data_IF_728308695589
#
_entry.id   IF_728308695589
#
_cell.length_a   1.000
_cell.length_b   1.000
_cell.length_c   1.000
_cell.angle_alpha   90.00
_cell.angle_beta   90.00
_cell.angle_gamma   90.00
#
_symmetry.space_group_name_H-M   'P 1'
#
loop_
_entity.id
_entity.type
_entity.pdbx_description
1 polymer ?
#
# COMPACT_ATOMS: atom_id res chain seq x y z
N UNK A 1 4.83 -11.66 8.87
CA UNK A 1 6.15 -11.53 9.16
C UNK A 1 5.90 -12.23 10.89
N UNK A 2 4.76 -12.62 11.81
CA UNK A 2 4.71 -14.08 12.47
C UNK A 2 4.78 -15.14 12.19
N UNK A 3 4.43 -15.65 10.70
CA UNK A 3 4.14 -17.13 10.44
C UNK A 3 5.28 -16.50 9.51
N UNK A 4 6.49 -16.15 9.00
CA UNK A 4 7.63 -16.37 8.73
C UNK A 4 8.75 -17.09 10.23
N UNK A 5 8.29 -16.56 11.17
CA UNK A 5 8.92 -16.72 11.89
C UNK A 5 8.72 -18.35 12.69
N UNK A 6 7.31 -18.13 12.63
CA UNK A 6 6.89 -19.94 13.02
C UNK A 6 7.50 -20.91 12.24
N UNK A 7 7.43 -20.69 10.84
CA UNK A 7 8.20 -21.15 9.80
C UNK A 7 9.91 -21.85 9.91
N UNK A 8 10.35 -20.25 10.26
CA UNK A 8 11.59 -20.04 10.51
C UNK A 8 12.46 -20.47 11.83
N UNK A 9 11.89 -20.90 13.12
CA UNK A 9 12.14 -21.09 14.42
C UNK A 9 11.26 -21.78 14.59
N UNK A 10 11.61 -23.34 15.03
CA UNK A 10 10.95 -24.56 15.45
C UNK A 10 10.61 -23.83 17.20
N UNK A 11 11.38 -23.62 17.72
CA UNK A 11 11.28 -23.28 19.08
C UNK A 11 10.26 -22.52 19.45
N UNK A 12 10.12 -21.32 18.42
CA UNK A 12 9.33 -20.43 18.59
C UNK A 12 7.56 -20.83 18.39
N UNK A 13 7.59 -22.05 17.37
CA UNK A 13 6.66 -22.48 17.59
C UNK A 13 5.62 -23.24 18.11
N UNK A 14 6.71 -23.65 19.00
CA UNK A 14 7.02 -25.27 20.07
C UNK A 14 6.22 -23.92 21.66
N UNK A 15 6.63 -22.77 21.50
CA UNK A 15 6.72 -21.88 22.86
C UNK A 15 5.15 -21.59 22.52
N UNK A 16 4.57 -20.87 21.23
CA UNK A 16 3.46 -20.70 20.68
C UNK A 16 2.03 -21.54 21.20
N UNK A 17 2.38 -22.86 20.96
CA UNK A 17 1.53 -24.16 20.59
C UNK A 17 1.28 -24.26 22.54
N UNK A 18 2.42 -24.19 23.32
CA UNK A 18 2.47 -24.43 25.01
C UNK A 18 2.03 -23.65 25.19
N UNK A 19 1.72 -21.91 25.41
CA UNK A 19 1.23 -20.69 25.01
C UNK A 19 -0.54 -20.98 24.95
N UNK A 20 -0.96 -21.37 23.53
CA UNK A 20 -2.26 -21.58 23.93
C UNK A 20 -3.17 -22.77 24.35
N UNK A 21 -2.40 -23.23 25.13
CA UNK A 21 -3.27 -24.84 25.89
C UNK A 21 -2.85 -23.83 27.29
N UNK A 22 -2.83 -22.58 27.59
CA UNK A 22 -3.19 -21.96 28.64
C UNK A 22 -4.20 -21.60 29.04
N UNK A 23 -4.84 -21.72 30.18
CA UNK A 23 -6.43 -21.33 30.30
C UNK A 23 -6.68 -20.09 29.62
N UNK A 24 -5.77 -19.07 29.69
CA UNK A 24 -5.70 -17.61 29.64
C UNK A 24 -6.02 -17.19 28.48
N UNK A 25 -5.97 -18.02 27.61
CA UNK A 25 -5.46 -17.83 26.04
C UNK A 25 -6.78 -18.36 25.33
N UNK A 26 -7.93 -18.94 25.86
CA UNK A 26 -8.96 -19.88 25.74
C UNK A 26 -9.04 -20.29 24.03
N UNK A 27 -7.75 -20.96 24.58
CA UNK A 27 -7.79 -21.74 22.94
C UNK A 27 -7.73 -20.72 21.65
N UNK A 28 -7.62 -19.71 22.02
CA UNK A 28 -6.97 -19.06 20.61
C UNK A 28 -6.10 -18.82 20.06
N UNK A 29 -5.93 -18.71 19.02
CA UNK A 29 -3.98 -18.88 18.43
C UNK A 29 -3.62 -17.30 18.92
N UNK A 30 -2.28 -17.12 18.99
CA UNK A 30 -1.70 -15.88 19.27
C UNK A 30 -2.12 -14.84 17.53
N UNK A 31 -2.21 -15.00 16.42
CA UNK A 31 -2.85 -14.06 15.66
C UNK A 31 -4.43 -13.83 16.19
N UNK A 32 -5.26 -14.70 16.57
CA UNK A 32 -6.10 -14.19 17.10
C UNK A 32 -6.40 -13.56 17.79
N UNK A 33 -5.41 -13.56 19.33
CA UNK A 33 -5.43 -12.62 19.73
C UNK A 33 -5.08 -11.47 19.61
N UNK A 34 -4.08 -11.23 18.67
CA UNK A 34 -3.50 -9.92 18.18
C UNK A 34 -4.78 -9.22 17.23
N UNK A 35 -5.51 -10.17 16.67
CA UNK A 35 -6.63 -9.14 16.30
C UNK A 35 -7.85 -8.57 17.13
N UNK A 36 -7.83 -9.31 18.31
CA UNK A 36 -9.05 -8.46 18.81
C UNK A 36 -9.18 -6.89 18.92
N UNK A 37 -8.30 -5.93 19.45
CA UNK A 37 -8.10 -4.67 19.70
C UNK A 37 -8.42 -3.86 18.66
N UNK A 38 -8.22 -4.77 17.17
CA UNK A 38 -8.98 -4.31 15.97
C UNK A 38 -9.95 -4.35 15.68
N UNK A 39 -10.65 -5.51 16.61
CA UNK A 39 -12.06 -5.36 16.15
C UNK A 39 -13.12 -5.12 17.42
N UNK A 40 -12.50 -4.82 18.40
CA UNK A 40 -13.18 -3.99 19.58
C UNK A 40 -13.96 -2.75 19.41
N UNK A 41 -13.42 -1.93 18.16
CA UNK A 41 -13.90 -0.46 18.24
C UNK A 41 -15.36 -0.89 17.27
N UNK A 42 -15.34 -1.48 16.44
CA UNK A 42 -16.85 -2.13 15.50
C UNK A 42 -17.97 -2.78 16.55
N UNK A 43 -17.40 -3.73 17.34
CA UNK A 43 -17.96 -4.31 17.94
C UNK A 43 -18.81 -3.20 18.65
N UNK A 44 -18.40 -2.45 19.83
CA UNK A 44 -18.58 -0.89 20.70
C UNK A 44 -19.54 0.00 19.82
N UNK A 45 -19.70 -0.04 18.73
CA UNK A 45 -20.05 0.90 18.03
C UNK A 45 -21.45 0.26 17.57
N UNK A 46 -21.77 -0.93 17.20
CA UNK A 46 -22.51 -1.86 17.33
C UNK A 46 -23.50 -1.94 18.66
N UNK A 47 -22.81 -2.12 19.66
CA UNK A 47 -23.57 -2.15 21.00
C UNK A 47 -24.41 -0.56 21.23
N UNK A 48 -23.26 0.61 21.00
CA UNK A 48 -24.02 1.32 21.24
C UNK A 48 -25.18 1.82 20.33
N UNK A 49 -25.26 1.75 18.98
CA UNK A 49 -26.19 1.95 18.11
C UNK A 49 -27.60 1.28 18.57
N UNK A 50 -27.26 -0.53 18.78
CA UNK A 50 -28.31 -1.00 19.38
C UNK A 50 -29.10 -0.57 20.29
N UNK A 51 -28.30 0.14 21.79
CA UNK A 51 -28.48 0.57 22.90
C UNK A 51 -29.20 2.00 22.86
N UNK A 52 -29.12 2.88 21.73
CA UNK A 52 -29.50 4.12 21.38
C UNK A 52 -30.48 3.45 20.53
N UNK A 53 -31.11 2.71 20.01
CA UNK A 53 -31.90 2.18 19.49
C UNK A 53 -33.22 1.83 20.15
N UNK A 54 -32.93 1.28 21.09
CA UNK A 54 -34.00 0.85 22.53
C UNK A 54 -34.11 1.93 23.38
N UNK A 55 -33.55 3.49 23.29
CA UNK A 55 -33.60 3.87 24.58
C UNK A 55 -34.41 5.45 23.87
N UNK A 56 -36.03 5.65 24.48
CA UNK A 56 -35.98 6.91 24.52
C UNK A 56 -35.36 8.19 24.20
N UNK A 57 -35.94 9.02 22.80
CA UNK A 57 -35.45 10.43 23.08
C UNK A 57 -35.58 11.35 24.13
N UNK A 58 -36.32 11.36 25.50
CA UNK A 58 -36.75 11.68 26.41
C UNK A 58 -35.67 11.24 27.46
N UNK A 59 -35.02 9.97 27.16
CA UNK A 59 -34.12 9.58 28.23
C UNK A 59 -33.20 10.12 28.73
N UNK A 60 -32.40 10.87 30.03
CA UNK A 60 -31.04 11.12 29.84
C UNK A 60 -30.53 10.97 29.41
N UNK A 61 -29.92 9.32 29.27
CA UNK A 61 -28.87 8.77 28.44
C UNK A 61 -28.96 8.85 27.08
N UNK A 62 -30.20 9.06 26.32
CA UNK A 62 -30.20 8.95 24.80
C UNK A 62 -29.33 9.87 24.07
N UNK A 63 -29.07 11.32 24.49
CA UNK A 63 -27.87 12.27 24.23
C UNK A 63 -26.24 11.43 24.66
N UNK A 64 -26.41 11.38 25.37
CA UNK A 64 -24.54 10.21 25.88
C UNK A 64 -24.76 9.43 25.45
N UNK A 65 -25.98 8.54 25.06
CA UNK A 65 -25.60 7.63 23.55
C UNK A 65 -24.59 8.01 22.28
N UNK A 66 -25.53 9.10 21.96
CA UNK A 66 -25.32 9.16 21.02
C UNK A 66 -23.45 10.18 20.71
N UNK A 67 -23.66 11.17 21.50
CA UNK A 67 -22.05 11.71 21.59
C UNK A 67 -21.17 10.43 21.35
N UNK A 68 -21.40 9.53 22.28
CA UNK A 68 -20.43 8.12 22.71
C UNK A 68 -20.42 7.58 21.17
N UNK A 69 -21.48 7.35 20.54
CA UNK A 69 -21.55 6.51 19.07
C UNK A 69 -20.96 7.30 18.18
N UNK A 70 -20.71 8.84 17.88
CA UNK A 70 -20.38 9.84 17.24
C UNK A 70 -18.57 9.50 17.43
N UNK A 71 -18.39 9.45 18.50
CA UNK A 71 -17.10 9.44 19.21
C UNK A 71 -16.43 8.47 18.82
N UNK A 72 -17.06 7.30 18.81
CA UNK A 72 -16.40 6.11 18.30
C UNK A 72 -16.44 5.47 16.41
N UNK A 73 -17.41 6.50 16.17
CA UNK A 73 -17.19 6.40 14.44
C UNK A 73 -16.16 7.46 14.39
N UNK A 74 -16.12 8.73 14.95
CA UNK A 74 -14.60 9.07 14.90
C UNK A 74 -13.21 8.61 14.66
N UNK A 75 -13.37 8.08 15.91
CA UNK A 75 -12.12 6.88 16.06
C UNK A 75 -11.60 5.90 15.29
N UNK A 76 -12.66 5.46 14.87
CA UNK A 76 -12.93 4.18 13.73
C UNK A 76 -12.18 4.64 12.39
N UNK A 77 -12.66 5.93 11.71
CA UNK A 77 -12.41 6.66 10.66
C UNK A 77 -10.64 7.30 11.42
N UNK A 78 -10.34 7.79 11.96
CA UNK A 78 -8.82 8.30 12.45
C UNK A 78 -7.91 6.98 12.57
N UNK A 79 -8.33 6.07 13.07
CA UNK A 79 -7.58 4.43 12.75
C UNK A 79 -7.40 3.91 11.15
N UNK A 80 -8.66 3.73 10.49
CA UNK A 80 -8.68 3.54 9.08
C UNK A 80 -8.16 4.53 7.97
N UNK A 81 -8.11 5.72 8.66
CA UNK A 81 -7.19 6.47 8.09
C UNK A 81 -5.65 6.44 8.17
N UNK A 82 -5.27 6.40 9.69
CA UNK A 82 -4.10 5.76 9.82
C UNK A 82 -3.44 4.51 9.14
N UNK A 83 -4.18 3.34 9.15
CA UNK A 83 -4.26 2.58 8.23
C UNK A 83 -3.71 3.08 6.84
N UNK A 84 -4.72 3.26 6.00
CA UNK A 84 -4.38 3.88 4.81
C UNK A 84 -2.89 4.64 4.27
N UNK A 85 -2.32 5.65 4.93
CA UNK A 85 -1.21 6.43 4.72
C UNK A 85 -0.47 5.38 5.30
N UNK A 86 -0.14 4.47 6.27
CA UNK A 86 1.36 3.82 6.20
C UNK A 86 0.97 2.33 4.96
N UNK A 87 -0.28 1.66 4.80
CA UNK A 87 0.15 1.33 3.53
C UNK A 87 0.66 1.67 2.32
N UNK A 88 -0.23 2.96 2.29
CA UNK A 88 0.75 3.71 1.01
C UNK A 88 2.05 4.17 0.93
N UNK A 89 2.21 4.16 2.49
CA UNK A 89 3.77 4.51 2.55
C UNK A 89 4.70 3.56 2.15
N UNK A 90 4.36 2.16 2.32
CA UNK A 90 4.63 1.18 1.89
C UNK A 90 5.00 0.21 0.63
N UNK A 91 3.63 0.81 0.38
CA UNK A 91 3.61 1.08 -1.42
C UNK A 91 4.11 1.56 -1.72
N UNK A 92 4.44 3.04 -1.47
CA UNK A 92 5.40 3.79 -2.52
C UNK A 92 7.51 3.70 -1.60
N UNK A 93 7.29 2.88 -0.37
CA UNK A 93 8.76 2.38 -0.23
C UNK A 93 9.25 1.07 -1.23
N UNK A 94 8.10 0.73 -1.58
CA UNK A 94 8.11 -0.56 -2.91
C UNK A 94 9.03 -0.09 -3.87
N UNK A 95 7.46 0.77 -4.54
CA UNK A 95 7.94 1.52 -5.68
C UNK A 95 9.62 1.94 -5.94
N UNK A 96 9.74 2.75 -4.84
CA UNK A 96 11.01 3.68 -5.07
C UNK A 96 12.05 2.96 -4.65
N UNK A 97 12.15 1.41 -4.45
CA UNK A 97 13.37 0.40 -4.51
C UNK A 97 13.41 0.14 -5.68
N UNK A 98 12.29 -0.08 -6.45
CA UNK A 98 12.14 -0.89 -7.99
C UNK A 98 12.22 0.03 -8.80
N UNK A 99 12.61 1.56 -8.68
CA UNK A 99 13.28 2.63 -9.63
C UNK A 99 14.52 2.79 -9.47
N UNK A 100 14.94 3.20 -10.80
CA UNK A 100 16.95 2.86 -10.60
C UNK A 100 17.00 4.80 -10.66
N UNK A 101 18.22 5.05 -10.51
CA UNK A 101 18.37 6.51 -9.89
C UNK A 101 17.32 7.57 -9.32
N UNK A 102 16.75 6.55 -8.33
CA UNK A 102 15.50 7.05 -7.73
C UNK A 102 15.88 8.30 -6.83
N UNK A 103 15.66 9.90 -6.77
CA UNK A 103 16.07 10.72 -6.59
C UNK A 103 15.95 10.69 -4.66
N UNK A 104 16.58 10.90 -3.89
CA UNK A 104 16.74 10.92 -2.61
C UNK A 104 15.57 12.05 -2.00
N UNK A 105 14.96 12.54 -2.26
CA UNK A 105 13.91 14.31 -2.30
C UNK A 105 12.39 13.23 -2.25
N UNK A 106 12.49 12.21 -2.69
CA UNK A 106 11.34 11.38 -2.98
C UNK A 106 10.39 10.93 -1.79
N UNK A 107 11.46 10.87 -0.75
CA UNK A 107 11.55 10.15 0.92
C UNK A 107 10.76 11.63 1.68
N UNK A 108 10.53 12.21 0.94
CA UNK A 108 9.82 13.73 2.08
C UNK A 108 8.71 12.97 2.63
N UNK A 109 8.57 13.42 4.19
CA UNK A 109 7.36 13.02 4.77
C UNK A 109 6.15 13.36 4.80
N UNK A 110 6.12 14.71 3.91
CA UNK A 110 4.81 15.37 3.15
C UNK A 110 3.89 14.37 1.87
N UNK A 111 4.86 13.71 1.19
CA UNK A 111 4.48 13.24 -0.26
C UNK A 111 3.80 11.96 -0.14
N UNK A 112 2.58 11.53 -0.25
CA UNK A 112 1.74 10.88 -0.44
C UNK A 112 1.29 10.34 -2.25
N UNK A 113 1.01 9.39 -2.92
CA UNK A 113 1.62 8.69 -3.90
C UNK A 113 0.06 8.26 -4.13
N UNK A 114 -0.73 9.01 -5.34
CA UNK A 114 -1.92 9.21 -5.84
C UNK A 114 -2.05 7.62 -6.56
N UNK A 115 -1.70 7.38 -7.36
CA UNK A 115 -2.07 6.84 -8.70
C UNK A 115 -1.12 6.66 -9.49
N UNK A 116 -0.90 5.32 -10.32
CA UNK A 116 -0.14 5.13 -11.35
C UNK A 116 -0.37 5.27 -13.01
N UNK A 117 -0.32 5.68 -13.81
CA UNK A 117 -0.44 5.79 -15.11
C UNK A 117 0.43 4.99 -16.06
N UNK A 118 0.22 4.06 -16.04
CA UNK A 118 1.09 2.69 -17.47
C UNK A 118 0.79 3.04 -18.96
N UNK A 119 -0.53 3.51 -19.15
CA UNK A 119 -1.01 3.34 -20.42
C UNK A 119 -1.12 4.55 -20.97
N UNK A 120 -0.82 6.10 -20.49
CA UNK A 120 -1.28 7.14 -20.89
C UNK A 120 0.08 7.87 -21.66
N UNK A 121 0.55 7.33 -22.77
CA UNK A 121 1.04 8.38 -23.85
C UNK A 121 0.51 8.03 -25.41
N UNK A 122 -0.89 8.27 -25.69
CA UNK A 122 -1.38 7.83 -27.09
C UNK A 122 -0.37 7.95 -27.69
N UNK A 123 -0.54 6.85 -28.93
CA UNK A 123 0.56 6.11 -29.67
C UNK A 123 1.11 7.55 -31.10
N UNK A 124 0.80 8.90 -30.71
CA UNK A 124 1.60 9.93 -31.84
C UNK A 124 2.55 9.87 -31.68
N UNK A 125 2.79 10.32 -30.01
CA UNK A 125 3.96 10.82 -29.82
C UNK A 125 5.14 9.58 -29.48
N UNK A 126 4.56 8.45 -28.64
CA UNK A 126 5.21 7.19 -29.06
C UNK A 126 5.48 6.65 -30.66
N UNK A 127 4.93 6.70 -31.36
CA UNK A 127 5.64 6.16 -32.88
C UNK A 127 7.15 7.04 -32.75
N UNK A 128 7.26 7.81 -32.49
CA UNK A 128 8.33 8.42 -32.90
C UNK A 128 9.34 8.04 -32.21
N UNK A 129 9.09 7.77 -30.42
CA UNK A 129 10.04 7.83 -29.43
C UNK A 129 10.41 6.12 -29.48
N UNK A 130 9.39 5.67 -29.61
CA UNK A 130 9.49 3.78 -30.66
C UNK A 130 10.58 3.36 -30.97
N UNK A 131 10.77 4.49 -31.55
CA UNK A 131 11.50 4.00 -33.61
C UNK A 131 12.80 4.69 -32.77
N UNK A 132 12.93 5.22 -31.38
CA UNK A 132 14.16 5.57 -30.79
C UNK A 132 15.30 4.84 -30.15
N UNK A 133 14.38 3.89 -29.27
CA UNK A 133 14.20 3.64 -27.70
C UNK A 133 13.72 2.57 -27.08
N UNK A 134 13.07 1.56 -27.97
CA UNK A 134 11.66 0.84 -27.17
C UNK A 134 11.39 0.87 -26.06
N UNK A 135 11.06 1.90 -25.29
CA UNK A 135 11.05 1.77 -24.23
C UNK A 135 9.55 2.71 -23.92
N UNK A 136 8.45 2.39 -22.69
CA UNK A 136 7.73 2.77 -22.07
C UNK A 136 7.67 3.78 -21.36
N UNK A 137 6.88 4.63 -21.36
CA UNK A 137 7.10 5.99 -20.09
C UNK A 137 5.62 5.27 -18.98
N UNK A 138 6.41 5.78 -17.56
CA UNK A 138 5.46 5.42 -16.55
C UNK A 138 5.10 7.02 -15.75
N UNK A 139 4.06 7.44 -15.74
CA UNK A 139 3.63 8.68 -14.83
C UNK A 139 3.37 8.09 -13.54
N UNK A 140 4.01 8.35 -12.31
CA UNK A 140 3.54 8.26 -11.09
C UNK A 140 3.19 9.93 -10.97
N UNK A 141 1.84 9.67 -9.78
CA UNK A 141 1.38 10.96 -9.59
C UNK A 141 1.37 10.73 -7.94
N UNK A 142 1.97 12.25 -7.36
CA UNK A 142 1.72 12.04 -6.27
C UNK A 142 1.16 13.46 -5.72
N UNK A 143 1.27 13.63 -4.62
CA UNK A 143 0.04 15.13 -4.12
C UNK A 143 0.58 16.63 -4.30
N UNK A 144 2.06 16.49 -4.75
CA UNK A 144 2.99 17.67 -4.69
C UNK A 144 3.75 17.45 -6.00
N UNK A 145 3.89 16.00 -6.78
CA UNK A 145 4.54 16.13 -8.28
C UNK A 145 4.30 14.87 -8.97
N UNK A 146 4.59 14.77 -10.22
CA UNK A 146 4.39 14.26 -11.20
C UNK A 146 5.88 12.80 -11.25
N UNK A 147 6.19 12.12 -11.04
CA UNK A 147 7.38 11.11 -11.32
C UNK A 147 7.44 10.81 -12.93
N UNK A 148 8.13 11.11 -13.74
CA UNK A 148 8.20 10.43 -14.90
C UNK A 148 9.48 9.62 -14.92
N UNK A 149 8.77 8.00 -15.47
CA UNK A 149 9.79 7.04 -15.10
C UNK A 149 9.69 6.08 -16.47
N UNK A 150 10.86 5.60 -17.13
CA UNK A 150 10.91 4.76 -18.26
C UNK A 150 11.04 3.29 -17.67
N UNK A 151 10.25 2.60 -18.48
CA UNK A 151 9.77 1.04 -18.21
C UNK A 151 10.20 0.52 -18.93
N UNK A 152 11.33 -0.73 -17.94
CA UNK A 152 11.77 -1.55 -18.93
C UNK A 152 11.05 -2.56 -19.39
N UNK A 153 11.34 -2.66 -20.64
CA UNK A 153 10.34 -3.82 -21.16
C UNK A 153 11.78 -5.18 -21.33
N UNK A 154 11.02 -5.81 -20.35
CA UNK A 154 11.82 -6.91 -20.19
C UNK A 154 11.45 -8.15 -21.60
N UNK A 155 11.89 -8.20 -22.62
CA UNK A 155 12.11 -8.92 -23.63
C UNK A 155 12.26 -9.65 -22.95
N UNK A 156 11.35 -11.10 -22.53
CA UNK A 156 11.73 -12.77 -22.60
C UNK A 156 12.13 -13.24 -24.05
N UNK A 157 13.67 -13.12 -23.96
CA UNK A 157 14.55 -14.03 -24.42
C UNK A 157 14.34 -15.07 -24.12
N UNK A 158 13.57 -16.52 -24.76
CA UNK A 158 13.42 -17.57 -25.13
C UNK A 158 14.57 -17.81 -25.41
N UNK A 159 15.85 -18.14 -25.14
CA UNK A 159 17.32 -18.39 -25.33
C UNK A 159 17.13 -20.16 -24.40
N UNK A 160 16.75 -21.18 -24.87
CA UNK A 160 16.76 -22.77 -24.50
C UNK A 160 18.12 -22.97 -24.45
N UNK A 161 19.33 -22.24 -24.41
CA UNK A 161 20.18 -22.49 -24.53
C UNK A 161 21.13 -21.69 -23.37
N UNK A 162 21.55 -22.26 -22.32
CA UNK A 162 22.30 -21.77 -21.10
C UNK A 162 22.43 -22.13 -19.88
N UNK A 163 22.05 -23.44 -19.90
CA UNK A 163 21.92 -24.23 -18.68
C UNK A 163 23.54 -25.34 -18.25
N UNK A 164 23.98 -24.31 -18.03
CA UNK A 164 25.48 -25.59 -17.38
C UNK A 164 26.70 -24.12 -16.66
N UNK A 165 26.51 -24.12 -15.08
CA UNK A 165 27.67 -23.57 -14.43
C UNK A 165 27.47 -22.17 -14.78
N UNK A 166 26.91 -21.89 -13.35
CA UNK A 166 26.78 -20.74 -12.18
C UNK A 166 27.14 -20.80 -10.95
N UNK A 167 27.92 -20.46 -9.72
CA UNK A 167 28.30 -21.13 -8.44
C UNK A 167 27.21 -20.03 -7.33
N UNK A 168 27.00 -21.15 -6.59
CA UNK A 168 26.45 -20.25 -5.60
C UNK A 168 26.92 -19.35 -4.70
N UNK A 169 26.75 -17.96 -5.21
CA UNK A 169 27.24 -17.24 -3.60
C UNK A 169 27.40 -15.68 -4.84
N UNK A 170 25.86 -14.85 -5.34
CA UNK A 170 25.52 -14.10 -5.18
C UNK A 170 24.06 -13.38 -5.32
N UNK A 171 23.88 -12.78 -4.03
CA UNK A 171 22.55 -12.08 -4.48
C UNK A 171 22.64 -11.42 -5.45
N UNK A 172 21.47 -12.20 -6.85
CA UNK A 172 21.35 -11.39 -7.81
C UNK A 172 20.83 -10.55 -7.41
N UNK A 173 21.13 -8.69 -7.51
CA UNK A 173 19.98 -7.89 -7.22
C UNK A 173 19.01 -7.88 -8.66
N UNK A 174 18.18 -7.99 -8.20
CA UNK A 174 17.04 -8.17 -8.94
C UNK A 174 16.97 -6.46 -10.30
N UNK A 175 16.77 -6.81 -11.28
CA UNK A 175 16.96 -5.54 -12.33
C UNK A 175 15.89 -4.65 -12.03
N UNK A 176 15.80 -3.51 -11.32
CA UNK A 176 15.08 -2.73 -11.39
C UNK A 176 13.88 -2.40 -12.59
N UNK A 177 12.74 -2.71 -12.21
CA UNK A 177 11.77 -2.20 -13.26
C UNK A 177 11.61 -1.12 -14.03
N UNK A 178 11.89 0.20 -13.26
CA UNK A 178 11.77 1.25 -13.43
C UNK A 178 12.88 2.09 -13.96
N UNK A 179 13.42 3.27 -14.47
CA UNK A 179 14.66 4.17 -14.33
C UNK A 179 13.96 5.27 -14.39
N UNK A 180 14.66 6.28 -13.64
CA UNK A 180 13.72 7.72 -13.00
C UNK A 180 14.37 8.46 -14.33
N UNK A 181 13.46 9.29 -14.96
CA UNK A 181 13.63 10.54 -16.14
C UNK A 181 13.73 11.66 -15.03
N UNK A 182 12.41 12.41 -14.66
CA UNK A 182 12.58 13.76 -14.03
C UNK A 182 11.35 13.83 -12.97
N UNK A 183 11.24 14.86 -12.32
CA UNK A 183 10.09 15.10 -11.69
C UNK A 183 9.74 16.51 -11.68
N UNK A 184 8.30 16.73 -12.16
CA UNK A 184 7.45 17.64 -12.60
C UNK A 184 6.35 17.98 -11.31
N UNK A 185 6.77 19.34 -10.74
CA UNK A 185 6.28 20.00 -10.26
C UNK A 185 4.67 20.34 -10.17
N UNK A 186 3.76 19.82 -9.42
CA UNK A 186 2.69 20.27 -9.70
C UNK A 186 2.22 21.74 -9.48
N UNK A 187 2.55 22.50 -9.24
CA UNK A 187 3.05 24.10 -8.98
C UNK A 187 3.13 24.68 -10.83
N UNK A 188 4.57 23.83 -11.53
CA UNK A 188 5.00 24.37 -13.38
C UNK A 188 3.95 23.97 -13.56
N UNK A 189 2.59 23.32 -13.83
CA UNK A 189 1.61 22.74 -14.55
C UNK A 189 0.73 23.76 -14.82
N UNK A 190 1.04 24.29 -16.10
CA UNK A 190 0.57 25.29 -16.60
C UNK A 190 -1.15 25.48 -17.09
N UNK A 191 -1.53 23.96 -17.89
CA UNK A 191 -2.46 23.85 -18.51
C UNK A 191 -2.77 22.12 -17.92
N UNK A 192 -3.84 21.69 -18.09
CA UNK A 192 -4.36 20.21 -17.95
C UNK A 192 -5.32 19.75 -19.09
N UNK A 193 -5.40 19.45 -20.64
CA UNK A 193 -6.22 19.40 -21.56
C UNK A 193 -6.62 17.95 -21.38
N UNK A 194 -7.95 18.32 -21.34
CA UNK A 194 -8.65 17.03 -21.54
C UNK A 194 -9.07 16.82 -23.18
N UNK A 195 -8.79 15.82 -24.08
CA UNK A 195 -9.17 15.47 -25.07
C UNK A 195 -10.61 15.00 -25.18
N UNK A 196 -11.39 14.77 -24.25
CA UNK A 196 -12.35 13.90 -24.57
C UNK A 196 -13.81 14.83 -25.32
N UNK A 197 -13.65 15.54 -24.97
CA UNK A 197 -14.72 16.88 -25.81
C UNK A 197 -14.79 16.90 -27.19
N UNK A 198 -15.19 15.96 -27.73
CA UNK A 198 -15.57 15.81 -29.37
C UNK A 198 -15.88 14.80 -29.73
N UNK A 199 -17.95 15.28 -29.55
CA UNK A 199 -18.55 14.04 -30.33
C UNK A 199 -19.61 13.83 -29.25
#
# INVERSE_FOLDING_TARGET
>A
MIEQCVKKYPRFKSFLKASQESRECRKQTFQELLINPIQRLPRIELYLRTLLNSTDKLHPDHKLLNDALETIISVNKVINLGKKKIEGQMELFDLMNDIEDCPATLLSANRHFITKCDDGIDDYEQQYIRKLENCLFTLLLFTDCILLCKKRIVTRSTSLKDRANIPMSASKKSKKTYRFIETIDLSSLKCIINEFDEG
#
